data_IF_805858270517
#
_entry.id   IF_805858270517
#
_cell.length_a   1.000
_cell.length_b   1.000
_cell.length_c   1.000
_cell.angle_alpha   90.00
_cell.angle_beta   90.00
_cell.angle_gamma   90.00
#
_symmetry.space_group_name_H-M   'P 1'
#
loop_
_entity.id
_entity.type
_entity.pdbx_description
1 polymer ?
#
# COMPACT_ATOMS: atom_id res chain seq x y z
N UNK A 1 17.16 20.82 -19.79
CA UNK A 1 16.96 19.68 -18.99
C UNK A 1 17.73 20.17 -17.80
N UNK A 2 17.55 20.64 -16.90
CA UNK A 2 18.63 21.07 -15.69
C UNK A 2 18.86 19.27 -15.14
N UNK A 3 20.19 19.51 -14.69
CA UNK A 3 20.95 18.74 -14.41
C UNK A 3 21.02 18.85 -12.40
N UNK A 4 21.00 19.87 -12.24
CA UNK A 4 20.71 19.90 -10.56
C UNK A 4 19.78 20.20 -10.08
N UNK A 5 18.45 19.70 -10.48
CA UNK A 5 17.28 19.37 -9.83
C UNK A 5 17.55 17.45 -9.80
N UNK A 6 18.57 16.93 -10.40
CA UNK A 6 18.28 15.32 -10.11
C UNK A 6 19.05 15.05 -8.52
N UNK A 7 19.78 16.10 -7.89
CA UNK A 7 19.52 15.60 -6.41
C UNK A 7 18.73 16.25 -5.29
N UNK A 8 17.24 16.89 -5.51
CA UNK A 8 16.09 17.17 -4.98
C UNK A 8 15.71 15.80 -4.14
N UNK A 9 16.05 15.39 -2.84
CA UNK A 9 15.48 14.82 -2.04
C UNK A 9 13.53 14.28 -2.32
N UNK A 10 13.04 14.04 -3.26
CA UNK A 10 12.10 13.58 -2.67
C UNK A 10 11.20 12.79 -1.42
N UNK A 11 10.52 13.38 -0.58
CA UNK A 11 10.11 12.79 0.57
C UNK A 11 9.41 11.60 0.47
N UNK A 12 9.20 10.78 0.30
CA UNK A 12 8.59 8.98 -0.11
C UNK A 12 8.27 8.86 1.85
N UNK A 13 8.53 9.32 2.69
CA UNK A 13 8.37 8.69 4.19
C UNK A 13 7.21 9.11 5.04
N UNK A 14 6.42 10.43 3.79
CA UNK A 14 4.98 11.01 4.72
C UNK A 14 4.23 10.57 4.21
N UNK A 15 3.05 9.72 4.92
CA UNK A 15 2.04 9.55 4.28
C UNK A 15 1.17 10.15 4.28
N UNK A 16 -0.09 10.23 3.12
CA UNK A 16 -0.87 11.11 2.28
C UNK A 16 -2.20 10.40 2.72
N UNK A 17 -3.17 11.51 3.06
CA UNK A 17 -4.95 10.53 2.93
C UNK A 17 -5.15 10.50 1.50
N UNK A 18 -5.71 9.64 1.16
CA UNK A 18 -6.15 9.36 -0.45
C UNK A 18 -7.73 8.93 0.49
N UNK A 19 -8.21 9.19 -0.48
CA UNK A 19 -10.57 9.34 -0.58
C UNK A 19 -10.53 8.60 -1.60
N UNK A 20 -12.01 8.23 -2.07
CA UNK A 20 -12.26 7.46 -3.16
C UNK A 20 -11.86 6.66 -3.62
N UNK A 21 -11.75 5.89 -2.54
CA UNK A 21 -10.82 4.10 -2.84
C UNK A 21 -12.10 3.37 -3.51
N UNK A 22 -11.34 2.77 -4.68
CA UNK A 22 -12.24 1.93 -5.30
C UNK A 22 -13.25 0.51 -4.36
N UNK A 23 -14.36 0.53 -4.68
CA UNK A 23 -15.00 -0.23 -3.87
C UNK A 23 -15.46 -0.02 -2.46
N UNK A 24 -14.99 0.94 -2.31
CA UNK A 24 -15.09 1.36 -0.44
C UNK A 24 -15.58 2.91 -0.04
N UNK A 25 -16.31 2.49 -0.52
CA UNK A 25 -17.52 3.97 -0.29
C UNK A 25 -17.25 4.50 1.20
N UNK A 26 -16.69 5.98 1.22
CA UNK A 26 -16.57 7.11 2.40
C UNK A 26 -15.30 6.18 3.36
N UNK A 27 -14.67 5.25 2.59
CA UNK A 27 -13.23 4.70 3.23
C UNK A 27 -12.27 5.96 2.84
N UNK A 28 -11.38 6.41 3.44
CA UNK A 28 -9.97 6.74 3.57
C UNK A 28 -8.69 6.18 4.33
N UNK A 29 -7.70 6.39 3.77
CA UNK A 29 -6.59 5.68 3.62
C UNK A 29 -5.04 6.39 3.94
N UNK A 30 -4.89 6.75 5.42
CA UNK A 30 -3.38 7.00 5.15
C UNK A 30 -2.01 6.67 4.73
N UNK A 31 -1.73 6.92 3.24
CA UNK A 31 -0.54 5.26 3.15
C UNK A 31 0.55 6.36 2.78
N UNK A 32 1.90 5.93 2.72
CA UNK A 32 3.21 5.80 1.95
C UNK A 32 2.83 5.30 0.21
N UNK A 33 3.94 6.32 -0.50
CA UNK A 33 4.51 5.72 -1.88
C UNK A 33 4.49 4.43 -1.59
N UNK A 34 3.90 3.65 -3.13
CA UNK A 34 4.69 2.50 -3.65
C UNK A 34 5.96 2.71 -4.36
N UNK A 35 6.86 4.01 -4.26
CA UNK A 35 7.97 4.25 -4.81
C UNK A 35 8.54 4.08 -2.74
N UNK A 36 8.01 3.89 -2.41
CA UNK A 36 8.99 3.94 -0.58
C UNK A 36 9.54 2.41 -0.43
N UNK A 37 11.19 2.85 -0.17
CA UNK A 37 11.97 2.27 -0.62
C UNK A 37 12.02 0.41 0.00
N UNK A 38 11.37 0.68 1.58
CA UNK A 38 11.04 -0.75 2.02
C UNK A 38 10.28 -1.15 1.46
N UNK A 39 9.41 -0.86 1.34
CA UNK A 39 8.21 -1.71 0.50
C UNK A 39 8.43 -2.29 -0.37
N UNK A 40 9.24 -1.67 -1.91
CA UNK A 40 10.11 -1.91 -3.00
C UNK A 40 10.55 -3.14 -2.79
N UNK A 41 11.45 -2.90 -1.27
CA UNK A 41 12.68 -4.13 -1.30
C UNK A 41 11.65 -5.39 -0.90
N UNK A 42 11.06 -5.67 0.40
CA UNK A 42 9.88 -6.53 0.49
C UNK A 42 9.21 -6.96 -0.44
N UNK A 43 8.92 -6.27 -1.36
CA UNK A 43 7.97 -6.75 -2.63
C UNK A 43 8.56 -7.54 -3.98
N UNK A 44 10.01 -6.86 -4.08
CA UNK A 44 10.94 -7.69 -4.91
C UNK A 44 11.54 -9.15 -4.61
N UNK A 45 11.50 -9.07 -3.30
CA UNK A 45 11.71 -10.15 -2.38
C UNK A 45 10.61 -11.41 -2.49
N UNK A 46 9.41 -11.08 -2.34
CA UNK A 46 8.35 -11.72 -2.49
C UNK A 46 8.08 -12.20 -4.14
N UNK A 47 8.01 -11.56 -5.24
CA UNK A 47 8.43 -11.71 -6.79
C UNK A 47 9.21 -12.97 -7.00
N UNK A 48 10.25 -12.41 -6.32
CA UNK A 48 11.56 -13.53 -6.88
C UNK A 48 10.84 -14.79 -6.30
N UNK A 49 10.27 -14.92 -4.85
CA UNK A 49 10.32 -16.29 -4.52
C UNK A 49 8.74 -16.58 -5.03
N UNK A 50 7.68 -16.03 -5.57
CA UNK A 50 6.68 -16.36 -6.21
C UNK A 50 6.64 -17.02 -7.52
N UNK A 51 7.77 -16.95 -7.91
CA UNK A 51 8.38 -17.39 -9.62
C UNK A 51 8.92 -18.63 -9.07
N UNK A 52 9.38 -19.16 -7.44
CA UNK A 52 9.65 -20.32 -7.41
C UNK A 52 8.55 -20.83 -6.54
N UNK A 53 7.55 -21.53 -7.17
CA UNK A 53 6.56 -22.19 -6.23
C UNK A 53 6.46 -21.85 -4.61
N UNK A 54 5.93 -20.68 -4.28
CA UNK A 54 6.36 -20.03 -2.51
C UNK A 54 5.51 -21.53 -1.79
N UNK A 55 6.35 -22.28 -1.28
CA UNK A 55 6.01 -23.66 -0.53
C UNK A 55 6.60 -22.98 1.22
N UNK A 56 5.73 -22.57 1.79
CA UNK A 56 5.29 -22.18 2.86
C UNK A 56 5.19 -23.30 3.66
N UNK A 57 5.08 -23.71 4.98
CA UNK A 57 4.61 -24.47 6.13
C UNK A 57 3.06 -24.52 5.63
N UNK A 58 2.18 -23.57 5.50
CA UNK A 58 0.73 -23.61 4.97
C UNK A 58 0.75 -24.15 4.29
N UNK A 59 1.64 -24.18 2.71
CA UNK A 59 1.15 -24.71 1.11
C UNK A 59 1.12 -23.48 0.55
N UNK A 60 0.81 -23.17 -0.78
CA UNK A 60 1.14 -22.29 -1.73
C UNK A 60 -0.03 -20.97 -1.60
N UNK A 61 1.04 -19.98 -1.02
CA UNK A 61 0.45 -18.85 -0.48
C UNK A 61 0.35 -17.91 -1.80
N UNK A 62 -0.82 -17.37 -2.28
CA UNK A 62 -0.96 -16.90 -3.55
C UNK A 62 -0.36 -15.16 -3.07
N UNK A 63 0.48 -15.08 -4.64
CA UNK A 63 1.14 -13.74 -4.31
C UNK A 63 0.66 -12.43 -3.59
N UNK A 64 -1.11 -12.34 -4.35
CA UNK A 64 -1.36 -11.53 -3.43
C UNK A 64 -1.96 -11.44 -2.27
N UNK A 65 -2.01 -12.59 -1.41
CA UNK A 65 -2.02 -12.58 0.33
C UNK A 65 -0.80 -12.16 0.38
N UNK A 66 0.47 -12.64 0.02
CA UNK A 66 1.71 -12.81 0.06
C UNK A 66 1.99 -11.11 0.11
N UNK A 67 1.20 -10.01 -0.39
CA UNK A 67 1.48 -8.89 -0.92
C UNK A 67 1.21 -7.86 0.44
N UNK A 68 0.13 -8.79 1.13
CA UNK A 68 -0.44 -8.16 2.49
C UNK A 68 0.07 -7.24 3.48
N UNK A 69 1.38 -8.31 3.40
CA UNK A 69 2.57 -7.86 4.98
C UNK A 69 2.69 -6.52 4.25
N UNK A 70 3.84 -6.91 3.38
CA UNK A 70 4.32 -5.55 2.97
C UNK A 70 3.55 -4.29 2.87
N UNK A 71 2.35 -4.41 2.92
CA UNK A 71 1.68 -3.49 2.47
C UNK A 71 0.81 -2.83 4.15
N UNK A 72 0.56 -3.75 4.83
CA UNK A 72 0.44 -3.51 6.45
C UNK A 72 1.62 -2.49 6.88
N UNK A 73 2.70 -2.80 6.56
CA UNK A 73 3.92 -2.78 7.51
C UNK A 73 4.77 -2.05 6.38
N UNK A 74 4.34 -0.84 5.60
CA UNK A 74 5.37 -0.20 5.11
C UNK A 74 4.26 1.18 4.28
N UNK A 75 3.51 0.47 3.73
CA UNK A 75 2.44 1.78 3.02
C UNK A 75 1.11 2.35 3.93
N UNK A 76 0.35 1.26 4.84
CA UNK A 76 -0.61 1.68 5.35
C UNK A 76 -0.37 2.75 6.49
N UNK A 77 -0.65 3.34 7.27
CA UNK A 77 -0.37 4.28 8.08
C UNK A 77 -1.27 4.33 9.02
N UNK A 78 -3.04 4.42 8.51
CA UNK A 78 -3.95 5.02 8.91
C UNK A 78 -4.79 4.56 8.44
N UNK A 79 -6.24 4.86 9.09
CA UNK A 79 -7.56 4.58 8.27
C UNK A 79 -8.91 5.23 9.23
N UNK A 80 -9.84 6.53 8.00
CA UNK A 80 -11.09 6.49 8.60
C UNK A 80 -11.95 6.00 7.61
N UNK A 81 -13.48 5.83 8.26
CA UNK A 81 -14.97 5.17 7.54
C UNK A 81 -14.78 3.81 7.64
N UNK A 82 -13.41 2.94 7.79
CA UNK A 82 -13.84 1.81 8.07
C UNK A 82 -14.56 1.46 8.96
N UNK A 83 -15.72 0.20 9.27
CA UNK A 83 -16.82 -0.41 10.07
C UNK A 83 -16.58 -1.72 10.15
N UNK A 84 -17.11 -2.09 11.39
CA UNK A 84 -17.25 -3.65 11.49
C UNK A 84 -18.62 -3.70 12.17
N UNK A 85 -19.49 -4.61 11.94
CA UNK A 85 -20.92 -4.33 12.05
C UNK A 85 -21.49 -3.10 12.05
N UNK A 86 -21.28 -2.12 11.40
CA UNK A 86 -21.65 -0.58 11.51
C UNK A 86 -20.80 -0.12 12.68
N UNK A 87 -20.06 -0.37 13.54
CA UNK A 87 -19.82 0.20 14.10
C UNK A 87 -18.24 0.40 13.50
N UNK A 88 -17.63 1.58 13.92
CA UNK A 88 -16.51 2.39 13.25
C UNK A 88 -15.20 1.75 13.93
N UNK A 89 -13.95 1.10 13.01
CA UNK A 89 -13.19 0.77 13.87
C UNK A 89 -11.94 1.85 13.45
N UNK A 90 -11.52 1.90 14.50
CA UNK A 90 -10.02 2.55 14.63
C UNK A 90 -8.51 2.10 14.22
N UNK A 91 -8.16 2.97 13.69
CA UNK A 91 -6.81 1.66 12.75
C UNK A 91 -6.11 1.49 13.74
N UNK A 92 -5.94 -0.27 13.44
CA UNK A 92 -4.61 -0.45 14.38
C UNK A 92 -3.43 -1.39 13.70
N UNK A 93 -2.07 -1.65 13.68
CA UNK A 93 -1.41 -2.13 12.92
C UNK A 93 -1.44 -3.12 12.73
N UNK A 94 -1.93 -3.85 13.84
CA UNK A 94 -2.08 -5.64 14.21
C UNK A 94 -2.99 -6.06 13.31
N UNK A 95 -4.16 -5.19 14.08
CA UNK A 95 -5.60 -5.18 12.48
C UNK A 95 -5.40 -5.16 11.24
N UNK A 96 -4.58 -4.19 11.10
CA UNK A 96 -4.23 -3.67 9.55
C UNK A 96 -3.55 -5.51 9.28
N UNK A 97 -2.83 -5.40 9.73
CA UNK A 97 -2.06 -6.59 9.27
C UNK A 97 -2.76 -8.33 8.82
N UNK A 98 -3.84 -7.94 10.12
CA UNK A 98 -4.39 -9.05 9.74
C UNK A 98 -5.45 -8.88 8.86
N UNK A 99 -6.18 -7.84 8.51
CA UNK A 99 -7.09 -7.47 7.10
C UNK A 99 -6.29 -8.24 6.28
N UNK A 100 -5.02 -7.66 5.93
CA UNK A 100 -4.28 -7.38 4.28
C UNK A 100 -3.66 -8.80 4.27
N UNK A 101 -3.74 -9.39 5.26
CA UNK A 101 -3.10 -11.28 5.00
C UNK A 101 -4.33 -11.61 5.11
N UNK A 102 -5.79 -11.79 5.16
CA UNK A 102 -6.86 -12.83 5.17
C UNK A 102 -7.04 -13.16 3.86
N UNK A 103 -6.93 -14.43 4.11
CA UNK A 103 -7.45 -15.06 3.39
C UNK A 103 -8.53 -15.59 3.14
N UNK A 104 -9.50 -14.84 3.21
CA UNK A 104 -11.29 -14.60 3.45
C UNK A 104 -11.92 -15.19 2.02
N UNK A 105 -12.87 -16.12 2.25
CA UNK A 105 -14.16 -16.55 1.24
C UNK A 105 -14.87 -14.99 0.64
N UNK A 106 -14.71 -14.37 1.98
CA UNK A 106 -15.70 -12.48 1.64
C UNK A 106 -14.95 -11.81 0.46
N UNK A 107 -14.02 -12.04 0.38
CA UNK A 107 -12.87 -11.25 -0.46
C UNK A 107 -12.99 -9.70 0.51
N UNK A 108 -12.84 -9.75 1.41
CA UNK A 108 -12.26 -8.61 2.46
C UNK A 108 -10.55 -8.14 2.68
N UNK A 109 -10.25 -9.36 2.34
CA UNK A 109 -8.72 -8.75 2.44
C UNK A 109 -8.02 -8.33 1.03
N UNK A 110 -8.72 -8.98 0.04
CA UNK A 110 -8.37 -8.94 -1.05
C UNK A 110 -8.69 -7.17 -1.45
N UNK A 111 -10.32 -6.97 -1.02
CA UNK A 111 -10.54 -5.50 -1.35
C UNK A 111 -9.63 -4.56 -0.21
N UNK A 112 -9.51 -4.88 0.61
CA UNK A 112 -8.31 -4.20 1.20
C UNK A 112 -7.09 -3.87 0.89
N UNK A 113 -6.25 -5.14 0.40
CA UNK A 113 -5.14 -5.16 -0.55
C UNK A 113 -5.29 -3.75 -1.76
N UNK A 114 -6.31 -4.49 -2.64
CA UNK A 114 -6.51 -3.25 -3.89
C UNK A 114 -6.66 -1.80 -3.56
N UNK A 115 -7.38 -1.65 -2.50
CA UNK A 115 -7.31 -0.67 -2.13
C UNK A 115 -6.17 0.76 -1.55
N UNK A 116 -5.23 -0.55 -0.64
CA UNK A 116 -4.46 0.26 -0.10
C UNK A 116 -3.28 0.46 -0.96
N UNK A 117 -3.11 -0.51 -1.90
CA UNK A 117 -2.27 -0.23 -3.78
C UNK A 117 -2.55 0.87 -4.09
N UNK A 118 -3.74 0.84 -4.51
CA UNK A 118 -4.38 2.06 -5.41
C UNK A 118 -4.02 3.10 -4.95
N UNK A 119 -4.41 3.64 -3.41
CA UNK A 119 -4.05 5.35 -2.51
C UNK A 119 -2.40 5.32 -2.72
N UNK A 120 -1.46 3.79 -2.35
CA UNK A 120 -0.02 4.22 -2.64
C UNK A 120 0.26 4.51 -3.88
N UNK A 121 -0.34 4.56 -5.35
CA UNK A 121 0.37 4.61 -6.21
C UNK A 121 -0.41 6.03 -6.61
N UNK A 122 -1.46 6.39 -6.04
CA UNK A 122 -2.04 7.81 -6.25
C UNK A 122 -0.72 8.64 -5.11
N UNK A 123 -0.22 8.40 -4.28
CA UNK A 123 0.40 9.22 -3.46
C UNK A 123 1.93 9.30 -4.25
N UNK A 124 2.17 7.42 -5.20
CA UNK A 124 3.49 7.95 -6.30
C UNK A 124 3.13 8.66 -7.42
N UNK A 125 1.95 8.85 -7.98
CA UNK A 125 1.45 9.65 -9.26
C UNK A 125 1.63 11.54 -8.47
N UNK A 126 1.23 11.54 -7.18
CA UNK A 126 1.66 13.29 -6.84
C UNK A 126 2.57 13.46 -6.84
N UNK A 127 3.55 12.54 -6.47
CA UNK A 127 4.92 13.02 -5.75
C UNK A 127 5.78 13.27 -7.44
N UNK A 128 5.36 12.19 -8.11
CA UNK A 128 5.96 12.48 -9.46
C UNK A 128 5.90 13.28 -10.38
N UNK A 129 4.17 14.02 -10.33
CA UNK A 129 3.80 15.39 -10.77
C UNK A 129 4.78 16.33 -10.27
N UNK A 130 4.72 16.70 -8.93
CA UNK A 130 5.65 17.50 -8.30
C UNK A 130 6.71 17.60 -8.43
N UNK A 131 7.08 16.75 -8.89
CA UNK A 131 9.19 16.56 -8.98
C UNK A 131 9.17 16.91 -10.59
N UNK A 132 8.07 16.79 -11.50
CA UNK A 132 8.00 17.01 -12.87
C UNK A 132 7.91 18.76 -12.73
N UNK A 133 6.90 18.94 -12.36
CA UNK A 133 6.61 20.57 -12.38
C UNK A 133 7.70 21.46 -11.44
N UNK A 134 8.36 21.04 -10.76
CA UNK A 134 9.48 21.56 -10.31
C UNK A 134 10.61 21.69 -11.01
N UNK A 135 11.10 20.75 -12.24
CA UNK A 135 12.22 20.33 -13.01
C UNK A 135 11.45 21.34 -14.76
N UNK A 136 10.46 21.47 -14.37
CA UNK A 136 10.28 22.22 -15.40
C UNK A 136 9.84 23.92 -15.47
N UNK A 137 10.49 24.09 -14.70
CA UNK A 137 10.22 26.06 -14.51
C UNK A 137 11.76 26.17 -14.27
#
# INVERSE_FOLDING_TARGET
MDIANLNKKVDLNEGHWIDDIPDMEGVRFKVRSTNYKPFRVATAGLARRSGKKLRTDEGMVSYTIGAGKPLAEHILLDWDGVKEGGKPVKYDPKRALAILTADDDFGIGETFRRGVEYAGDRVAERISSAAKEAAGN
#
